data_IF_865488328362
#
_entry.id   IF_865488328362
#
_cell.length_a   1.000
_cell.length_b   1.000
_cell.length_c   1.000
_cell.angle_alpha   90.00
_cell.angle_beta   90.00
_cell.angle_gamma   90.00
#
_symmetry.space_group_name_H-M   'P 1'
#
loop_
_entity.id
_entity.type
_entity.pdbx_description
1 polymer ?
#
# COMPACT_ATOMS: atom_id res chain seq x y z
N UNK A 1 26.55 -1.01 -5.03
CA UNK A 1 26.24 -0.85 -6.49
C UNK A 1 24.55 -0.40 -6.63
N UNK A 2 24.04 0.75 -6.74
CA UNK A 2 22.67 0.82 -7.12
C UNK A 2 22.43 0.74 -8.48
N UNK A 3 20.88 -0.01 -8.50
CA UNK A 3 21.12 -0.34 -10.15
C UNK A 3 19.42 -1.00 -10.12
N UNK A 4 19.03 -0.03 -10.99
CA UNK A 4 17.84 -0.02 -11.42
C UNK A 4 17.31 -1.30 -12.88
N UNK A 5 16.67 -2.36 -13.09
CA UNK A 5 16.08 -2.64 -13.58
C UNK A 5 14.52 -3.05 -13.58
N UNK A 6 14.31 -3.24 -14.91
CA UNK A 6 12.48 -3.52 -15.35
C UNK A 6 12.54 -5.04 -16.05
N UNK A 7 11.71 -5.91 -14.97
CA UNK A 7 11.38 -7.14 -14.95
C UNK A 7 10.07 -7.52 -16.03
N UNK A 8 9.96 -7.20 -17.02
CA UNK A 8 8.45 -7.29 -18.01
C UNK A 8 7.72 -8.39 -17.91
N UNK A 9 8.64 -9.50 -17.32
CA UNK A 9 7.99 -10.87 -17.25
C UNK A 9 7.17 -10.67 -15.81
N UNK A 10 7.86 -10.73 -14.97
CA UNK A 10 6.88 -10.18 -13.69
C UNK A 10 6.33 -8.61 -13.91
N UNK A 11 6.41 -7.73 -14.52
CA UNK A 11 6.01 -6.61 -14.49
C UNK A 11 6.36 -5.72 -13.19
N UNK A 12 7.39 -5.51 -12.87
CA UNK A 12 8.19 -5.22 -11.77
C UNK A 12 9.32 -4.16 -12.13
N UNK A 13 9.22 -3.56 -11.14
CA UNK A 13 11.21 -2.82 -10.71
C UNK A 13 11.62 -2.99 -10.11
N UNK A 14 13.01 -3.41 -10.09
CA UNK A 14 13.96 -4.43 -9.45
C UNK A 14 14.98 -3.03 -9.20
N UNK A 15 14.74 -2.75 -7.42
CA UNK A 15 15.81 -1.62 -7.19
C UNK A 15 16.61 -2.41 -6.83
N UNK A 16 18.33 -2.58 -6.97
CA UNK A 16 19.52 -3.25 -6.13
C UNK A 16 20.24 -2.21 -5.35
N UNK A 17 20.22 -2.13 -3.77
CA UNK A 17 20.83 -1.21 -3.12
C UNK A 17 21.78 -2.25 -2.42
N UNK A 18 22.48 -2.19 -2.28
CA UNK A 18 24.03 -2.88 -1.50
C UNK A 18 23.33 -4.48 -1.86
N UNK A 19 23.60 -5.11 -0.72
CA UNK A 19 23.25 -6.28 -0.62
C UNK A 19 21.57 -7.09 -0.82
N UNK A 20 20.37 -5.79 -1.03
CA UNK A 20 19.28 -5.64 -0.80
C UNK A 20 18.80 -5.52 -2.36
N UNK A 21 17.37 -6.44 -2.52
CA UNK A 21 16.68 -6.31 -4.13
C UNK A 21 15.57 -6.38 -2.98
N UNK A 22 15.08 -4.72 -4.28
CA UNK A 22 13.48 -4.62 -3.58
C UNK A 22 12.86 -4.31 -5.22
N UNK A 23 12.04 -6.06 -4.94
CA UNK A 23 11.12 -5.61 -6.33
C UNK A 23 9.56 -4.63 -5.86
N UNK A 24 9.29 -4.11 -6.65
CA UNK A 24 8.12 -3.10 -7.00
C UNK A 24 7.58 -3.31 -8.12
N UNK A 25 5.82 -3.47 -8.03
CA UNK A 25 5.08 -4.03 -8.97
C UNK A 25 4.56 -2.55 -9.82
N UNK A 26 5.02 -2.85 -10.84
CA UNK A 26 4.89 -1.39 -11.94
C UNK A 26 3.33 -0.62 -11.60
N UNK A 27 2.22 -1.57 -11.52
CA UNK A 27 0.65 -0.89 -11.48
C UNK A 27 0.67 -0.54 -10.03
N UNK A 28 1.33 -0.98 -8.72
CA UNK A 28 0.90 -0.79 -7.67
C UNK A 28 1.57 0.60 -7.35
N UNK A 29 2.84 0.97 -7.93
CA UNK A 29 4.01 2.13 -8.11
C UNK A 29 3.00 3.26 -9.09
N UNK A 30 2.43 3.07 -9.91
CA UNK A 30 1.71 3.95 -10.82
C UNK A 30 0.16 4.46 -10.05
N UNK A 31 -0.50 3.54 -9.48
CA UNK A 31 -1.71 3.79 -8.88
C UNK A 31 -1.15 4.58 -7.49
N UNK A 32 0.01 4.29 -6.46
CA UNK A 32 0.63 5.40 -5.14
C UNK A 32 0.49 6.29 -5.64
N UNK A 33 1.40 6.48 -6.86
CA UNK A 33 1.63 7.95 -7.14
C UNK A 33 0.58 8.68 -8.23
N UNK A 34 -0.19 7.82 -8.84
CA UNK A 34 -1.65 8.89 -9.29
C UNK A 34 -2.32 9.02 -8.13
N UNK A 35 -2.66 8.58 -7.32
CA UNK A 35 -3.36 8.62 -5.44
C UNK A 35 -2.61 9.80 -5.30
N UNK A 36 -1.71 10.03 -4.69
CA UNK A 36 -0.52 11.29 -4.15
C UNK A 36 -1.08 12.12 -5.13
N UNK A 37 -0.85 12.56 -6.33
CA UNK A 37 -1.09 13.47 -7.16
C UNK A 37 -2.56 13.84 -7.09
N UNK A 38 -3.57 13.32 -6.88
CA UNK A 38 -4.83 13.71 -7.01
C UNK A 38 -5.22 14.08 -5.86
N UNK A 39 -4.30 13.40 -4.70
CA UNK A 39 -4.35 13.93 -3.48
C UNK A 39 -4.11 15.44 -3.06
N UNK A 40 -2.99 15.53 -3.48
CA UNK A 40 -1.80 17.11 -3.47
C UNK A 40 -2.47 18.16 -4.94
N UNK A 41 -3.61 17.51 -5.28
CA UNK A 41 -4.33 18.66 -6.97
C UNK A 41 -3.00 18.88 -7.74
N UNK A 42 -2.23 18.03 -8.41
CA UNK A 42 -0.75 18.08 -8.79
C UNK A 42 -0.91 16.61 -10.33
N UNK A 43 -0.67 17.68 -11.10
CA UNK A 43 -0.72 16.79 -12.38
C UNK A 43 0.30 15.07 -12.36
N UNK A 44 -0.64 14.44 -12.64
CA UNK A 44 -0.12 12.74 -12.43
C UNK A 44 0.91 12.34 -13.33
N UNK A 45 2.25 11.51 -13.18
CA UNK A 45 3.05 11.06 -14.21
C UNK A 45 2.60 10.92 -15.36
N UNK A 46 3.33 10.84 -16.34
CA UNK A 46 2.73 10.66 -18.17
C UNK A 46 3.66 9.75 -18.49
N UNK A 47 4.45 9.73 -17.89
CA UNK A 47 5.27 8.81 -18.40
C UNK A 47 4.79 7.33 -18.76
N UNK A 48 5.44 6.19 -19.65
CA UNK A 48 4.94 5.17 -19.95
C UNK A 48 5.19 4.30 -18.70
N UNK A 49 4.05 3.41 -18.32
CA UNK A 49 4.23 2.18 -17.61
C UNK A 49 5.02 1.10 -17.69
N UNK A 50 6.20 0.78 -16.70
CA UNK A 50 7.83 0.17 -16.96
C UNK A 50 9.02 0.97 -17.96
N UNK A 51 8.39 1.95 -17.85
CA UNK A 51 9.87 2.32 -18.20
C UNK A 51 10.69 3.14 -16.80
N UNK A 52 11.87 3.47 -17.17
CA UNK A 52 12.81 4.47 -15.94
C UNK A 52 12.23 5.09 -16.06
N UNK A 53 11.68 6.09 -16.91
CA UNK A 53 11.18 7.60 -16.88
C UNK A 53 10.01 7.28 -15.90
N UNK A 54 9.34 6.30 -15.98
CA UNK A 54 7.77 6.03 -15.53
C UNK A 54 8.50 6.26 -13.92
N UNK A 55 9.28 5.21 -13.30
CA UNK A 55 9.25 4.77 -11.84
C UNK A 55 10.47 6.23 -11.76
N UNK A 56 11.01 6.93 -12.07
CA UNK A 56 11.38 8.12 -11.43
C UNK A 56 10.72 9.36 -11.47
N UNK A 57 9.46 9.27 -12.20
CA UNK A 57 8.15 9.94 -11.99
C UNK A 57 7.57 10.11 -11.00
N UNK A 58 6.98 8.52 -10.88
CA UNK A 58 5.96 8.04 -10.09
C UNK A 58 7.01 8.12 -8.39
N UNK A 59 8.47 7.94 -8.47
CA UNK A 59 9.45 7.94 -6.87
C UNK A 59 9.15 9.48 -7.05
N UNK A 60 9.66 10.53 -7.88
CA UNK A 60 9.55 11.93 -7.46
C UNK A 60 8.26 12.34 -6.96
N UNK A 61 6.91 11.66 -7.56
CA UNK A 61 5.55 11.75 -6.87
C UNK A 61 5.42 11.63 -5.43
N UNK A 62 6.11 10.15 -4.96
CA UNK A 62 5.68 10.05 -3.57
C UNK A 62 6.76 10.65 -2.57
N UNK A 63 7.84 11.20 -3.37
CA UNK A 63 8.60 12.05 -2.64
C UNK A 63 7.95 13.39 -2.13
N UNK A 64 7.68 14.17 -3.28
CA UNK A 64 6.78 15.13 -3.11
C UNK A 64 5.47 14.69 -2.21
N UNK A 65 4.56 13.64 -2.15
CA UNK A 65 3.62 13.37 -1.53
C UNK A 65 4.24 13.06 0.02
N UNK A 66 5.25 12.54 0.82
CA UNK A 66 6.05 12.49 1.38
C UNK A 66 6.23 14.03 2.20
N UNK A 67 7.13 14.88 1.38
CA UNK A 67 7.13 16.50 1.80
C UNK A 67 6.14 17.16 2.11
N UNK A 68 4.67 16.85 1.20
CA UNK A 68 3.42 17.88 1.90
C UNK A 68 2.50 17.16 2.72
N UNK A 69 2.99 15.72 3.41
CA UNK A 69 2.73 15.16 4.46
C UNK A 69 3.50 15.48 5.82
N UNK A 70 4.69 15.75 5.63
CA UNK A 70 5.45 16.40 6.77
C UNK A 70 5.26 17.74 6.96
N UNK A 71 4.93 18.50 5.91
CA UNK A 71 4.62 19.68 5.64
C UNK A 71 3.02 20.38 6.51
N UNK A 72 2.24 19.66 6.26
CA UNK A 72 0.44 19.64 6.95
C UNK A 72 0.14 19.53 7.86
N UNK A 73 0.84 17.99 8.02
CA UNK A 73 0.37 17.00 9.43
C UNK A 73 -0.98 16.33 8.61
N UNK A 74 -1.60 16.21 7.61
CA UNK A 74 -2.49 15.23 6.70
C UNK A 74 -1.18 14.12 6.03
N UNK A 75 -2.46 13.09 6.08
CA UNK A 75 -2.22 11.53 5.00
C UNK A 75 -3.16 11.48 4.24
N UNK A 76 -2.21 10.72 3.26
CA UNK A 76 -2.86 10.65 1.93
C UNK A 76 -3.12 9.10 1.93
N UNK A 77 -4.61 8.75 1.86
CA UNK A 77 -5.58 7.59 1.91
C UNK A 77 -5.60 6.72 0.93
N UNK A 78 -4.88 7.38 -0.31
CA UNK A 78 -4.84 6.48 -1.51
C UNK A 78 -3.95 5.72 -1.34
N UNK A 79 -3.83 4.16 -0.20
CA UNK A 79 -3.40 3.06 -0.19
C UNK A 79 -4.37 2.42 0.98
N UNK A 80 -5.27 2.99 1.24
CA UNK A 80 -6.62 2.29 2.09
C UNK A 80 -7.15 1.48 1.12
N UNK A 81 -7.22 0.10 1.28
CA UNK A 81 -8.64 -0.69 0.52
C UNK A 81 -9.78 -0.01 0.62
N UNK A 82 -10.21 0.18 -0.73
CA UNK A 82 -11.62 0.77 -0.31
C UNK A 82 -12.83 -0.29 0.11
N UNK A 83 -12.81 -1.13 0.17
CA UNK A 83 -13.77 -2.08 0.76
C UNK A 83 -13.80 -2.48 2.30
N UNK A 84 -12.59 -1.68 2.74
CA UNK A 84 -12.20 -1.80 4.56
C UNK A 84 -12.39 -0.27 5.28
N UNK A 85 -12.15 0.70 4.39
CA UNK A 85 -12.43 1.99 4.91
C UNK A 85 -13.97 2.21 5.76
N UNK A 86 -12.97 2.49 7.06
CA UNK A 86 -14.49 2.18 7.76
C UNK A 86 -14.57 1.32 8.77
N UNK A 87 -13.88 0.38 8.30
CA UNK A 87 -13.93 -0.56 8.97
C UNK A 87 -12.86 -1.30 9.85
N UNK A 88 -11.93 0.22 10.57
CA UNK A 88 -10.83 0.35 11.16
C UNK A 88 -11.02 -0.12 12.54
N UNK A 89 -10.43 -0.95 13.38
CA UNK A 89 -10.89 -1.54 14.96
C UNK A 89 -12.01 -2.55 14.72
N UNK A 90 -12.81 -2.87 13.86
CA UNK A 90 -14.12 -3.78 13.68
C UNK A 90 -13.41 -5.08 13.25
N UNK A 91 -14.28 -6.17 13.27
CA UNK A 91 -14.05 -7.62 12.58
C UNK A 91 -14.17 -7.73 11.98
N UNK A 92 -14.11 -8.47 10.59
CA UNK A 92 -14.83 -8.94 9.69
C UNK A 92 -14.28 -10.22 9.09
N UNK A 93 -15.03 -10.92 8.26
CA UNK A 93 -14.97 -11.92 7.57
C UNK A 93 -15.13 -11.19 5.92
N UNK A 94 -14.47 -12.17 5.39
CA UNK A 94 -13.70 -11.56 3.90
C UNK A 94 -14.16 -13.10 3.29
N UNK A 95 -14.75 -12.78 2.09
CA UNK A 95 -14.68 -13.87 1.03
C UNK A 95 -13.12 -13.16 -0.20
N UNK A 96 -11.97 -13.91 -0.01
CA UNK A 96 -11.16 -13.63 -0.97
C UNK A 96 -11.33 -14.13 -2.54
N UNK A 97 -10.56 -13.33 -3.09
CA UNK A 97 -10.82 -13.68 -4.90
C UNK A 97 -10.40 -14.72 -5.46
N UNK A 98 -10.36 -15.72 -4.68
CA UNK A 98 -9.77 -17.46 -4.54
C UNK A 98 -11.11 -17.99 -4.05
N UNK A 99 -11.72 -17.57 -3.30
CA UNK A 99 -12.88 -18.08 -2.79
C UNK A 99 -12.55 -18.81 -1.53
N UNK A 100 -11.89 -18.15 -0.97
CA UNK A 100 -11.14 -18.65 0.67
C UNK A 100 -12.01 -17.50 1.79
N UNK A 101 -12.62 -18.19 2.94
CA UNK A 101 -13.10 -17.36 3.83
C UNK A 101 -12.17 -17.21 5.26
N UNK A 102 -12.14 -15.98 5.39
CA UNK A 102 -11.54 -15.98 6.50
C UNK A 102 -11.47 -14.41 7.26
N UNK A 103 -11.43 -14.67 9.01
CA UNK A 103 -11.53 -13.39 9.20
C UNK A 103 -10.47 -12.72 10.28
N UNK A 104 -10.27 -11.25 10.26
CA UNK A 104 -9.83 -10.86 10.95
C UNK A 104 -9.99 -9.54 11.46
N UNK A 105 -9.05 -8.45 12.19
CA UNK A 105 -9.93 -7.24 12.75
C UNK A 105 -9.22 -6.30 11.46
N UNK A 106 -9.84 -4.91 11.47
CA UNK A 106 -8.80 -4.21 10.37
C UNK A 106 -8.03 -3.38 10.58
N UNK A 107 -7.02 -2.99 11.06
CA UNK A 107 -6.17 -2.47 11.50
C UNK A 107 -5.44 -1.43 10.38
N UNK A 108 -4.54 -0.22 10.81
CA UNK A 108 -4.07 0.71 9.94
C UNK A 108 -2.67 1.19 9.90
N UNK A 109 -1.66 0.84 9.34
CA UNK A 109 -0.42 1.94 9.70
C UNK A 109 -0.48 3.48 9.82
N UNK A 110 0.67 3.65 10.88
CA UNK A 110 0.30 5.28 10.99
C UNK A 110 1.34 6.45 10.40
N UNK A 111 1.50 5.51 8.96
CA UNK A 111 2.51 6.10 8.32
C UNK A 111 1.80 7.62 7.49
N UNK A 112 2.70 8.38 6.62
CA UNK A 112 2.08 9.64 5.98
C UNK A 112 1.30 9.24 5.21
N UNK A 113 1.16 7.84 3.99
CA UNK A 113 0.18 6.86 3.31
C UNK A 113 -0.14 5.69 4.26
N UNK A 114 -0.90 5.91 4.47
CA UNK A 114 -1.18 4.31 5.81
C UNK A 114 -2.00 3.24 4.75
N UNK A 115 -2.03 2.26 5.41
CA UNK A 115 -2.36 0.84 4.61
C UNK A 115 -3.20 -0.11 5.44
N UNK A 116 -4.51 -0.78 4.64
CA UNK A 116 -4.84 -1.71 6.25
C UNK A 116 -4.07 -2.84 6.20
N UNK A 117 -4.22 -3.43 7.58
CA UNK A 117 -3.87 -4.56 7.92
C UNK A 117 -4.61 -5.70 8.46
N UNK A 118 -4.48 -7.19 8.24
CA UNK A 118 -5.22 -7.94 8.33
C UNK A 118 -4.39 -8.19 9.28
N UNK A 119 -5.32 -8.19 10.44
CA UNK A 119 -4.80 -8.74 12.18
C UNK A 119 -5.69 -9.92 12.57
N UNK A 120 -5.25 -10.94 12.73
CA UNK A 120 -5.85 -12.23 13.41
C UNK A 120 -6.33 -11.94 14.70
N UNK A 121 -5.35 -10.77 15.91
CA UNK A 121 -6.06 -10.62 17.12
C UNK A 121 -5.15 -9.07 17.62
N UNK A 122 -6.24 -8.67 17.41
CA UNK A 122 -5.94 -7.27 18.11
C UNK A 122 -5.72 -7.24 19.50
N UNK A 123 -4.27 -7.06 19.97
CA UNK A 123 -3.70 -6.90 21.26
C UNK A 123 -4.62 -6.00 21.87
N UNK A 124 -4.95 -6.21 23.47
CA UNK A 124 -5.29 -5.46 24.30
C UNK A 124 -4.48 -4.25 24.15
N UNK A 125 -4.52 -3.05 23.78
CA UNK A 125 -3.72 -1.58 23.90
C UNK A 125 -2.25 -2.10 23.14
N UNK A 126 -2.06 -1.83 22.01
CA UNK A 126 -0.83 -1.39 21.34
C UNK A 126 0.26 -1.56 22.24
N UNK A 127 1.16 -2.88 22.21
CA UNK A 127 1.94 -3.45 23.14
C UNK A 127 2.15 -5.13 23.75
N UNK A 128 2.57 -5.75 22.59
CA UNK A 128 3.11 -6.75 22.59
C UNK A 128 4.04 -7.31 21.03
N UNK A 129 5.01 -7.91 21.57
CA UNK A 129 5.89 -8.29 20.49
C UNK A 129 4.93 -9.56 19.66
N UNK A 130 4.69 -9.54 18.31
CA UNK A 130 4.19 -10.62 17.99
C UNK A 130 5.08 -11.13 16.43
N UNK A 131 5.64 -12.27 16.94
CA UNK A 131 6.64 -13.25 15.45
C UNK A 131 5.73 -13.52 14.56
N UNK A 132 4.02 -13.30 14.67
CA UNK A 132 3.02 -13.84 13.19
C UNK A 132 2.56 -12.82 12.94
N UNK A 133 3.26 -12.42 11.53
CA UNK A 133 2.87 -11.22 10.34
C UNK A 133 1.55 -10.58 10.71
N UNK A 134 1.47 -9.50 10.93
CA UNK A 134 0.43 -9.12 9.87
C UNK A 134 0.69 -8.59 8.97
N UNK A 135 -0.29 -8.75 8.32
CA UNK A 135 -0.39 -9.23 6.45
C UNK A 135 -0.89 -7.61 5.87
N UNK A 136 -0.17 -7.25 4.52
CA UNK A 136 -0.76 -6.03 4.35
C UNK A 136 -2.43 -6.77 3.50
N UNK A 137 -3.42 -6.10 3.95
CA UNK A 137 -5.02 -6.23 3.47
C UNK A 137 -4.39 -6.41 1.85
N UNK A 138 -5.85 -7.21 1.33
CA UNK A 138 -5.93 -7.43 -0.12
C UNK A 138 -6.63 -6.53 -0.63
N UNK A 139 -6.01 -6.00 -1.89
CA UNK A 139 -7.14 -4.61 -2.54
C UNK A 139 -8.58 -4.83 -2.86
N UNK A 140 -8.83 -5.83 -2.56
CA UNK A 140 -10.26 -6.33 -3.04
C UNK A 140 -10.74 -7.53 -2.66
N UNK A 141 -11.88 -7.90 -2.57
CA UNK A 141 -12.45 -9.14 -2.25
C UNK A 141 -13.70 -9.31 -2.52
N UNK A 142 -14.10 -10.81 -2.92
CA UNK A 142 -15.23 -11.06 -3.07
C UNK A 142 -16.77 -10.35 -2.26
N UNK A 143 -16.62 -10.96 -0.99
CA UNK A 143 -17.58 -10.05 0.13
C UNK A 143 -17.08 -9.56 1.21
N UNK A 144 -17.35 -8.36 1.97
CA UNK A 144 -16.94 -7.97 3.40
C UNK A 144 -18.07 -7.98 4.23
N UNK A 145 -17.85 -8.61 5.26
CA UNK A 145 -18.90 -8.56 6.19
C UNK A 145 -18.90 -8.28 7.70
N UNK A 146 -19.00 -7.18 8.79
CA UNK A 146 -18.35 -7.15 9.76
C UNK A 146 -19.48 -7.92 10.99
N UNK A 147 -18.45 -8.73 11.47
CA UNK A 147 -18.82 -9.69 12.45
C UNK A 147 -18.91 -9.15 13.84
N UNK A 148 -19.75 -8.93 14.70
CA UNK A 148 -19.71 -8.48 15.88
C UNK A 148 -19.29 -9.29 16.99
#
# INVERSE_FOLDING_TARGET
>A
MNQLKIDKQKQQYIFTQGSGVFPIGIALLAKRAKAVAQWMGVAEPKSKAGSFEHYTECMAMMEKGHQHAKRTGLQCNGNLSPQLVGYEGARVSVVDNAGYTRSFWVARTLGWMPSHLEVDRLPAIFGRDSNEDDVLADETYQSVEVIG
#
